data_IF_229527763981
#
_entry.id   IF_229527763981
#
_cell.length_a   1.000
_cell.length_b   1.000
_cell.length_c   1.000
_cell.angle_alpha   90.00
_cell.angle_beta   90.00
_cell.angle_gamma   90.00
#
_symmetry.space_group_name_H-M   'P 1'
#
loop_
_entity.id
_entity.type
_entity.pdbx_description
1 polymer ?
#
# COMPACT_ATOMS: atom_id res chain seq x y z
N UNK A 1 13.48 5.99 25.35
CA UNK A 1 13.23 5.91 24.14
C UNK A 1 12.68 4.50 23.80
N UNK A 2 11.93 4.66 22.54
CA UNK A 2 10.96 4.29 22.29
C UNK A 2 12.08 3.00 21.83
N UNK A 3 11.25 1.75 21.64
CA UNK A 3 11.98 0.15 21.08
C UNK A 3 12.22 0.37 19.30
N UNK A 4 13.26 -0.24 19.61
CA UNK A 4 12.96 -0.78 17.41
C UNK A 4 11.68 -0.56 17.17
N UNK A 5 10.87 -1.65 17.46
CA UNK A 5 9.34 -2.06 17.70
C UNK A 5 8.62 -1.26 17.67
N UNK A 6 8.39 -0.76 18.18
CA UNK A 6 7.81 0.76 18.48
C UNK A 6 7.82 1.88 17.68
N UNK A 7 9.15 2.15 17.35
CA UNK A 7 9.47 2.88 16.23
C UNK A 7 8.74 2.35 15.33
N UNK A 8 8.39 1.08 14.47
CA UNK A 8 8.34 0.50 13.46
C UNK A 8 7.02 0.83 13.06
N UNK A 9 6.38 0.66 14.37
CA UNK A 9 4.59 0.67 14.84
C UNK A 9 4.16 1.90 14.76
N UNK A 10 4.55 2.53 15.43
CA UNK A 10 4.86 3.99 15.45
C UNK A 10 5.14 4.43 13.82
N UNK A 11 5.69 4.92 13.05
CA UNK A 11 5.98 5.28 11.81
C UNK A 11 4.83 4.74 10.89
N UNK A 12 4.78 2.96 11.04
CA UNK A 12 3.36 2.75 10.15
C UNK A 12 2.46 3.39 10.69
N UNK A 13 1.86 3.43 12.00
CA UNK A 13 0.48 4.23 12.55
C UNK A 13 0.41 6.01 11.73
N UNK A 14 1.72 6.29 11.55
CA UNK A 14 1.58 7.65 11.25
C UNK A 14 1.31 7.92 10.19
N UNK A 15 1.99 6.45 9.06
CA UNK A 15 2.11 6.70 7.57
C UNK A 15 1.07 5.94 6.93
N UNK A 16 -0.36 5.51 8.12
CA UNK A 16 -1.27 4.81 7.35
C UNK A 16 -1.54 5.30 6.36
N UNK A 17 -2.72 4.90 4.90
CA UNK A 17 -3.60 5.89 4.31
C UNK A 17 -4.41 6.29 4.55
N UNK A 18 -4.76 7.08 4.63
CA UNK A 18 -5.94 7.64 4.56
C UNK A 18 -7.27 7.69 4.16
N UNK A 19 -8.55 7.63 4.60
CA UNK A 19 -10.29 6.98 4.00
C UNK A 19 -10.62 8.25 2.77
N UNK A 20 -8.96 7.60 1.64
CA UNK A 20 -9.45 8.56 0.11
C UNK A 20 -8.94 7.72 -0.72
N UNK A 21 -9.22 8.03 -2.31
CA UNK A 21 -8.57 7.27 -3.14
C UNK A 21 -7.37 8.22 -3.31
N UNK A 22 -6.64 7.38 -3.96
CA UNK A 22 -5.11 7.58 -4.17
C UNK A 22 -4.67 6.89 -5.36
N UNK A 23 -4.17 8.02 -6.27
CA UNK A 23 -3.43 7.54 -7.74
C UNK A 23 -1.86 6.62 -7.32
N UNK A 24 -1.88 5.75 -8.65
CA UNK A 24 -0.55 4.85 -8.15
C UNK A 24 0.88 5.18 -8.25
N UNK A 25 0.86 6.30 -8.37
CA UNK A 25 1.65 7.17 -8.48
C UNK A 25 2.04 7.88 -7.21
N UNK A 26 0.93 8.16 -6.28
CA UNK A 26 0.74 8.71 -5.00
C UNK A 26 0.90 7.55 -3.62
N UNK A 27 0.81 6.56 -4.11
CA UNK A 27 1.20 5.55 -3.85
C UNK A 27 2.80 5.13 -3.66
N UNK A 28 3.19 4.75 -4.77
CA UNK A 28 4.27 4.43 -4.96
C UNK A 28 5.28 5.72 -4.49
N UNK A 29 5.26 6.95 -4.09
CA UNK A 29 5.67 8.31 -3.62
C UNK A 29 6.26 7.56 -1.92
N UNK A 30 4.77 7.39 -1.23
CA UNK A 30 4.10 7.44 0.32
C UNK A 30 5.08 6.03 0.53
N UNK A 31 4.77 4.84 -0.46
CA UNK A 31 5.48 3.56 -0.13
C UNK A 31 7.42 3.59 -0.75
N UNK A 32 7.99 4.38 -1.09
CA UNK A 32 9.12 4.17 -1.80
C UNK A 32 9.49 3.30 -2.65
N UNK A 33 8.65 3.42 -3.71
CA UNK A 33 8.98 2.06 -4.45
C UNK A 33 8.69 2.47 -5.46
N UNK A 34 9.18 1.80 -6.71
CA UNK A 34 8.73 1.95 -8.34
C UNK A 34 7.57 2.21 -8.53
N UNK A 35 6.79 2.91 -9.44
CA UNK A 35 5.40 3.10 -9.88
C UNK A 35 4.90 1.59 -10.31
N UNK A 36 5.55 0.95 -11.30
CA UNK A 36 6.00 -0.40 -11.85
C UNK A 36 5.75 -1.15 -10.85
N UNK A 37 5.88 -1.12 -9.20
CA UNK A 37 5.82 -2.23 -8.47
C UNK A 37 4.06 -2.00 -7.88
N UNK A 38 4.09 -0.68 -7.79
CA UNK A 38 2.32 -0.90 -7.43
C UNK A 38 1.64 -1.21 -8.69
N UNK A 39 2.00 -0.63 -10.01
CA UNK A 39 1.00 -1.61 -10.90
C UNK A 39 1.00 -3.20 -10.79
N UNK A 40 2.25 -3.48 -10.72
CA UNK A 40 2.36 -5.05 -10.51
C UNK A 40 1.24 -5.71 -9.49
N UNK A 41 1.20 -4.84 -8.18
CA UNK A 41 0.67 -5.58 -7.01
C UNK A 41 -0.92 -5.07 -7.55
N UNK A 42 -1.60 -3.98 -8.16
CA UNK A 42 -3.10 -4.47 -8.40
C UNK A 42 -3.39 -5.34 -9.77
N UNK A 43 -1.74 -5.90 -10.59
CA UNK A 43 -2.35 -6.62 -11.45
C UNK A 43 -1.98 -8.22 -11.02
N UNK A 44 -2.01 -8.50 -9.39
CA UNK A 44 -1.67 -9.88 -9.33
C UNK A 44 -2.68 -10.74 -9.73
N UNK A 45 -2.33 -11.77 -9.98
CA UNK A 45 -3.46 -13.02 -10.29
C UNK A 45 -4.05 -13.48 -9.12
N UNK A 46 -3.36 -13.49 -7.78
CA UNK A 46 -4.13 -14.39 -6.73
C UNK A 46 -4.35 -13.41 -5.72
N UNK A 47 -3.84 -12.30 -5.70
CA UNK A 47 -3.71 -11.65 -4.34
C UNK A 47 -3.30 -10.01 -4.89
N UNK A 48 -4.51 -9.29 -5.70
CA UNK A 48 -4.37 -8.06 -6.25
C UNK A 48 -4.62 -6.95 -5.42
N UNK A 49 -3.85 -5.72 -5.04
CA UNK A 49 -4.19 -4.48 -4.96
C UNK A 49 -5.67 -4.07 -5.17
N UNK A 50 -6.49 -4.05 -4.88
CA UNK A 50 -7.96 -3.47 -5.42
C UNK A 50 -8.37 -2.38 -5.92
N UNK A 51 -8.13 -2.10 -7.22
CA UNK A 51 -8.08 -0.84 -7.77
C UNK A 51 -9.61 -0.81 -8.66
N UNK A 52 -9.92 0.52 -8.47
CA UNK A 52 -11.41 0.87 -9.10
C UNK A 52 -10.63 2.12 -10.53
N UNK A 53 -11.49 2.02 -11.45
CA UNK A 53 -11.32 2.96 -12.65
C UNK A 53 -12.38 3.98 -12.47
N UNK A 54 -12.48 5.28 -12.45
CA UNK A 54 -13.33 6.74 -12.46
C UNK A 54 -14.34 6.64 -13.87
N UNK A 55 -13.67 5.52 -14.27
CA UNK A 55 -14.86 5.71 -15.64
C UNK A 55 -13.84 4.14 -16.62
N UNK A 56 -15.13 3.92 -17.55
CA UNK A 56 -14.52 2.76 -18.24
C UNK A 56 -12.96 2.27 -18.56
N UNK A 57 -12.36 3.94 -19.19
CA UNK A 57 -11.17 4.03 -19.68
C UNK A 57 -10.05 5.02 -18.41
N UNK A 58 -10.86 5.35 -17.63
CA UNK A 58 -10.17 6.17 -16.61
C UNK A 58 -8.79 6.50 -15.91
N UNK A 59 -8.05 7.07 -15.50
CA UNK A 59 -7.10 6.39 -14.65
C UNK A 59 -7.62 5.97 -13.24
N UNK A 60 -6.38 5.14 -12.73
CA UNK A 60 -6.79 3.70 -11.45
C UNK A 60 -6.79 4.72 -10.79
N UNK A 61 -7.53 3.95 -9.44
CA UNK A 61 -7.20 4.24 -8.06
C UNK A 61 -7.59 3.24 -6.99
N UNK A 62 -7.01 3.49 -5.92
CA UNK A 62 -7.07 2.82 -4.66
C UNK A 62 -7.26 3.44 -3.86
N UNK A 63 -8.21 2.41 -2.98
CA UNK A 63 -8.83 3.53 -1.71
C UNK A 63 -7.97 3.02 -0.74
N UNK A 64 -7.76 4.18 0.41
CA UNK A 64 -6.59 4.02 1.13
C UNK A 64 -6.80 2.85 2.45
N UNK A 65 -8.47 2.40 2.65
CA UNK A 65 -8.63 1.41 3.51
C UNK A 65 -7.86 0.04 2.67
N UNK A 66 -7.89 -0.30 1.47
CA UNK A 66 -7.55 -1.28 0.68
C UNK A 66 -5.99 -1.52 0.87
N UNK A 67 -5.27 -0.36 0.72
CA UNK A 67 -3.90 -0.59 1.12
C UNK A 67 -3.00 -0.93 2.24
N UNK A 68 -4.06 -0.02 3.64
CA UNK A 68 -3.68 -0.54 4.37
C UNK A 68 -4.01 -2.10 4.65
N UNK A 69 -5.06 -2.73 4.54
CA UNK A 69 -5.51 -3.89 4.60
C UNK A 69 -4.47 -5.10 3.58
N UNK A 70 -4.02 -4.29 2.73
CA UNK A 70 -3.00 -4.99 1.54
C UNK A 70 -1.64 -5.17 2.32
N UNK A 71 -1.09 -3.80 2.81
CA UNK A 71 0.27 -4.16 3.82
C UNK A 71 0.06 -4.88 4.80
N UNK A 72 -1.19 -4.41 5.43
CA UNK A 72 -1.08 -5.59 6.99
C UNK A 72 -0.66 -7.17 6.22
N UNK A 73 -1.43 -7.86 5.31
CA UNK A 73 -1.55 -9.16 4.98
C UNK A 73 -0.25 -9.63 4.39
N UNK A 74 0.34 -8.46 3.71
CA UNK A 74 1.86 -8.69 3.01
C UNK A 74 3.23 -8.31 4.03
N UNK A 75 2.71 -8.25 5.24
CA UNK A 75 4.24 -7.73 5.82
C UNK A 75 4.83 -9.52 6.12
N UNK A 76 6.08 -9.25 5.59
CA UNK A 76 6.72 -10.10 5.89
C UNK A 76 7.81 -9.63 6.87
N UNK A 77 7.98 -10.84 8.19
CA UNK A 77 8.26 -10.91 9.05
C UNK A 77 10.02 -11.47 9.15
N UNK A 78 11.13 -10.46 9.04
CA UNK A 78 12.33 -11.39 8.89
C UNK A 78 13.08 -11.83 10.08
N UNK A 79 12.57 -11.73 11.08
CA UNK A 79 12.90 -12.65 12.26
C UNK A 79 12.94 -14.39 11.87
N UNK A 80 12.08 -14.53 10.48
CA UNK A 80 11.94 -16.29 10.34
C UNK A 80 13.13 -16.52 9.10
N UNK A 81 14.28 -15.83 8.90
CA UNK A 81 14.99 -16.87 8.15
C UNK A 81 16.22 -16.75 8.70
#
# INVERSE_FOLDING_TARGET
MLSTLEIEEYEMSVNSFKDRYYRPDEIATLLRVDRSTVYRMIRNIGDPLPAVRINDKGPLRVHGKDINKYLESHKVRPEYE
#
